data_IF_441300366543
#
_entry.id   IF_441300366543
#
_cell.length_a   1.000
_cell.length_b   1.000
_cell.length_c   1.000
_cell.angle_alpha   90.00
_cell.angle_beta   90.00
_cell.angle_gamma   90.00
#
_symmetry.space_group_name_H-M   'P 1'
#
loop_
_entity.id
_entity.type
_entity.pdbx_description
1 polymer ?
#
# COMPACT_ATOMS: atom_id res chain seq x y z
N UNK A 1 -9.80 18.06 -57.04
CA UNK A 1 -8.39 17.36 -56.44
C UNK A 1 -8.23 17.54 -55.24
N UNK A 2 -8.36 16.90 -54.06
CA UNK A 2 -7.90 16.99 -52.73
C UNK A 2 -6.56 17.87 -52.38
N UNK A 3 -6.24 19.26 -52.34
CA UNK A 3 -4.71 19.35 -52.21
C UNK A 3 -4.06 19.12 -50.79
N UNK A 4 -2.67 18.73 -51.65
CA UNK A 4 -1.85 17.76 -50.62
C UNK A 4 -1.28 19.10 -49.82
N UNK A 5 -0.86 18.96 -48.54
CA UNK A 5 -0.40 20.26 -48.29
C UNK A 5 1.29 19.70 -48.32
N UNK A 6 2.27 20.97 -49.07
CA UNK A 6 3.53 20.73 -49.03
C UNK A 6 4.36 21.75 -48.02
N UNK A 7 5.53 21.30 -47.66
CA UNK A 7 6.62 20.95 -46.98
C UNK A 7 7.77 21.24 -47.34
N UNK A 8 8.78 21.74 -46.43
CA UNK A 8 9.80 22.03 -47.21
C UNK A 8 11.22 22.05 -45.61
N UNK A 9 11.93 21.33 -45.37
CA UNK A 9 12.93 20.98 -44.43
C UNK A 9 14.34 20.43 -45.15
N UNK A 10 15.26 21.27 -44.60
CA UNK A 10 17.01 20.92 -45.20
C UNK A 10 16.65 20.70 -47.17
N UNK A 11 16.61 22.03 -47.30
CA UNK A 11 16.21 21.75 -48.89
C UNK A 11 15.81 21.40 -49.69
N UNK A 12 14.67 19.73 -49.23
CA UNK A 12 14.10 19.07 -49.52
C UNK A 12 12.55 19.27 -49.88
N UNK A 13 11.97 19.27 -51.44
CA UNK A 13 10.33 20.25 -50.80
C UNK A 13 9.97 18.18 -50.63
N UNK A 14 8.89 18.14 -49.72
CA UNK A 14 8.20 16.67 -49.30
C UNK A 14 6.27 17.27 -49.63
N UNK A 15 5.89 16.47 -50.17
CA UNK A 15 4.35 16.59 -50.35
C UNK A 15 3.86 15.24 -49.71
N UNK A 16 2.64 15.38 -48.57
CA UNK A 16 1.94 14.17 -48.45
C UNK A 16 0.72 14.65 -48.86
N UNK A 17 0.79 12.76 -49.29
CA UNK A 17 -0.68 12.56 -49.62
C UNK A 17 -1.36 11.40 -48.99
N UNK A 18 -2.54 11.62 -48.28
CA UNK A 18 -3.55 10.36 -47.73
C UNK A 18 -3.85 9.60 -48.53
N UNK A 19 -4.16 8.08 -48.65
CA UNK A 19 -4.42 7.14 -49.59
C UNK A 19 -5.04 5.68 -48.43
N UNK A 20 -6.08 5.59 -48.52
CA UNK A 20 -6.96 4.77 -47.80
C UNK A 20 -6.52 3.52 -48.38
N UNK A 21 -6.16 2.79 -47.19
CA UNK A 21 -5.82 1.21 -46.78
C UNK A 21 -6.30 0.61 -47.55
N UNK A 22 -5.98 -0.81 -47.87
CA UNK A 22 -6.99 -1.97 -48.83
C UNK A 22 -7.48 -1.46 -49.99
N UNK A 23 -6.65 -0.34 -50.64
CA UNK A 23 -7.72 0.65 -52.18
C UNK A 23 -7.20 -0.01 -53.14
N UNK A 24 -6.41 -1.25 -52.94
CA UNK A 24 -5.83 -2.25 -54.77
C UNK A 24 -4.73 -1.41 -55.18
N UNK A 25 -3.91 -0.60 -53.81
CA UNK A 25 -3.10 0.38 -54.96
C UNK A 25 -1.71 -0.29 -54.62
N UNK A 26 -0.46 -0.72 -55.57
CA UNK A 26 0.38 -1.91 -54.74
C UNK A 26 1.20 -1.23 -54.17
N UNK A 27 1.63 0.47 -54.20
CA UNK A 27 2.26 0.09 -53.78
C UNK A 27 2.43 0.74 -52.16
N UNK A 28 1.26 0.70 -51.74
CA UNK A 28 0.42 1.02 -50.47
C UNK A 28 0.65 -0.39 -50.04
N UNK A 29 0.14 -1.41 -51.21
CA UNK A 29 -0.27 -2.64 -49.99
C UNK A 29 1.05 -3.77 -49.62
N UNK A 30 2.15 -3.09 -50.98
CA UNK A 30 3.22 -3.56 -50.85
C UNK A 30 3.99 -3.18 -49.53
N UNK A 31 3.50 -1.62 -49.29
CA UNK A 31 4.19 -1.31 -47.97
C UNK A 31 3.66 -2.01 -46.38
N UNK A 32 2.25 -2.29 -46.98
CA UNK A 32 1.43 -2.83 -45.95
C UNK A 32 1.82 -4.01 -45.52
N UNK A 33 1.86 -4.87 -46.87
CA UNK A 33 2.39 -6.44 -46.62
C UNK A 33 3.67 -6.43 -45.95
N UNK A 34 5.39 -5.38 -46.06
CA UNK A 34 6.02 -5.23 -45.46
C UNK A 34 5.88 -4.86 -43.83
N UNK A 35 5.70 -4.10 -43.58
CA UNK A 35 5.35 -3.26 -42.14
C UNK A 35 4.63 -5.00 -41.55
N UNK A 36 3.40 -5.37 -42.01
CA UNK A 36 3.07 -6.97 -41.16
C UNK A 36 4.04 -7.49 -41.28
N UNK A 37 4.80 -7.84 -42.32
CA UNK A 37 6.00 -9.05 -42.68
C UNK A 37 6.86 -8.46 -41.40
N UNK A 38 7.30 -7.17 -40.75
CA UNK A 38 8.35 -7.17 -40.00
C UNK A 38 7.92 -7.67 -38.18
N UNK A 39 6.59 -7.79 -38.70
CA UNK A 39 6.51 -8.39 -36.91
C UNK A 39 6.74 -10.03 -36.49
N UNK A 40 6.88 -10.90 -38.09
CA UNK A 40 7.10 -12.02 -37.95
C UNK A 40 8.31 -12.96 -36.87
N UNK A 41 9.44 -11.58 -36.65
CA UNK A 41 10.59 -11.65 -35.69
C UNK A 41 10.52 -11.26 -34.77
N UNK A 42 9.52 -11.50 -33.84
CA UNK A 42 9.81 -10.80 -32.53
C UNK A 42 10.33 -11.40 -32.16
N UNK A 43 11.67 -11.21 -31.78
CA UNK A 43 12.46 -11.91 -30.32
C UNK A 43 12.06 -10.73 -29.05
N UNK A 44 11.52 -11.92 -28.43
CA UNK A 44 10.69 -11.15 -27.24
C UNK A 44 11.63 -10.96 -25.97
N UNK A 45 12.75 -10.34 -26.52
CA UNK A 45 13.32 -9.58 -25.74
C UNK A 45 12.78 -8.91 -24.50
N UNK A 46 12.37 -9.02 -23.12
CA UNK A 46 12.65 -8.82 -21.84
C UNK A 46 13.33 -8.35 -21.26
N UNK A 47 13.39 -6.72 -21.19
CA UNK A 47 14.20 -6.23 -20.36
C UNK A 47 14.43 -6.74 -19.13
N UNK A 48 15.89 -6.59 -19.09
CA UNK A 48 16.31 -7.23 -17.71
C UNK A 48 15.66 -6.77 -16.00
N UNK A 49 15.46 -5.46 -16.10
CA UNK A 49 14.28 -4.81 -15.62
C UNK A 49 13.01 -5.19 -15.48
N UNK A 50 12.32 -5.75 -16.51
CA UNK A 50 10.94 -6.26 -16.22
C UNK A 50 11.12 -7.78 -15.55
N UNK A 51 11.53 -8.89 -16.19
CA UNK A 51 12.40 -9.82 -15.20
C UNK A 51 12.12 -9.71 -13.90
N UNK A 52 13.39 -9.16 -13.97
CA UNK A 52 13.89 -8.00 -11.98
C UNK A 52 12.56 -8.07 -11.23
N UNK A 53 11.73 -7.13 -11.93
CA UNK A 53 10.36 -6.56 -11.07
C UNK A 53 9.44 -7.28 -11.20
N UNK A 54 9.41 -8.55 -12.19
CA UNK A 54 8.03 -9.68 -12.24
C UNK A 54 8.63 -10.43 -10.84
N UNK A 55 9.82 -10.92 -10.76
CA UNK A 55 10.71 -11.52 -9.69
C UNK A 55 10.49 -10.81 -8.21
N UNK A 56 10.24 -9.46 -8.53
CA UNK A 56 10.43 -8.79 -7.18
C UNK A 56 8.54 -8.84 -6.55
N UNK A 57 7.50 -8.70 -7.30
CA UNK A 57 6.45 -9.06 -7.47
C UNK A 57 6.04 -10.79 -6.61
N UNK A 58 6.51 -11.49 -7.37
CA UNK A 58 6.60 -12.70 -6.94
C UNK A 58 6.89 -13.07 -5.24
N UNK A 59 8.41 -12.39 -5.13
CA UNK A 59 8.52 -12.81 -3.57
C UNK A 59 7.44 -11.93 -2.89
N UNK A 60 6.90 -10.83 -3.61
CA UNK A 60 6.04 -10.06 -2.25
C UNK A 60 4.49 -10.48 -2.33
N UNK A 61 4.33 -11.09 -3.21
CA UNK A 61 3.09 -12.18 -3.30
C UNK A 61 3.23 -13.32 -2.50
N UNK A 62 4.05 -13.90 -2.39
CA UNK A 62 4.46 -15.21 -1.44
C UNK A 62 4.76 -15.01 -0.01
N UNK A 63 5.23 -13.56 0.16
CA UNK A 63 5.76 -12.81 1.52
C UNK A 63 4.17 -12.64 2.42
N UNK A 64 3.09 -11.74 1.29
CA UNK A 64 2.01 -11.55 1.33
C UNK A 64 1.31 -12.66 2.16
N UNK A 65 1.26 -13.72 0.87
CA UNK A 65 0.82 -14.94 1.39
C UNK A 65 0.77 -15.78 2.51
N UNK A 66 2.10 -15.77 2.97
CA UNK A 66 2.99 -16.34 4.26
C UNK A 66 2.20 -15.08 5.92
N UNK A 67 1.96 -13.73 5.57
CA UNK A 67 1.36 -12.95 6.04
C UNK A 67 -0.22 -13.20 6.71
N UNK A 68 -0.56 -13.42 5.46
CA UNK A 68 -2.08 -13.38 5.65
C UNK A 68 -2.64 -15.27 5.81
N UNK A 69 -1.13 -15.84 6.11
CA UNK A 69 -1.87 -16.75 7.30
C UNK A 69 -1.37 -17.05 8.62
N UNK A 70 -1.03 -15.64 9.00
CA UNK A 70 -0.22 -15.53 10.25
C UNK A 70 -1.66 -14.92 11.19
N UNK A 71 -2.74 -16.24 11.38
CA UNK A 71 -4.30 -15.95 12.43
C UNK A 71 -4.13 -15.41 13.83
N UNK A 72 -2.64 -15.91 14.95
CA UNK A 72 -2.25 -15.60 15.89
C UNK A 72 -1.73 -13.89 15.65
N UNK A 73 -1.24 -13.25 14.88
CA UNK A 73 0.00 -12.00 14.78
C UNK A 73 -1.26 -11.10 15.16
N UNK A 74 -1.00 -10.07 16.37
CA UNK A 74 -1.84 -9.07 17.30
C UNK A 74 -1.59 -7.72 15.55
N UNK A 75 -0.58 -8.05 15.31
CA UNK A 75 0.31 -6.92 14.64
C UNK A 75 -0.64 -7.02 12.97
N UNK A 76 -1.27 -8.41 12.56
CA UNK A 76 -1.68 -8.46 11.71
C UNK A 76 -2.97 -7.71 10.86
N UNK A 77 -4.20 -7.33 11.80
CA UNK A 77 -5.03 -6.76 12.16
C UNK A 77 -5.30 -4.90 12.00
N UNK A 78 -4.02 -4.68 11.89
CA UNK A 78 -3.30 -3.29 11.71
C UNK A 78 -2.43 -3.01 11.04
N UNK A 79 -1.71 -3.98 9.99
CA UNK A 79 -0.83 -4.13 9.18
C UNK A 79 -1.33 -5.57 7.82
N UNK A 80 -2.37 -5.42 7.44
CA UNK A 80 -2.74 -6.67 7.06
C UNK A 80 -1.41 -6.42 5.68
N UNK A 81 -0.95 -5.71 5.23
CA UNK A 81 0.23 -5.52 3.79
C UNK A 81 1.80 -6.14 4.64
N UNK A 82 2.47 -6.71 3.68
CA UNK A 82 4.05 -6.29 4.30
C UNK A 82 4.65 -5.29 4.45
N UNK A 83 3.77 -4.45 3.12
CA UNK A 83 4.81 -3.31 2.94
C UNK A 83 4.86 -2.07 4.13
N UNK A 84 4.09 -2.56 5.47
CA UNK A 84 4.57 -2.31 6.37
C UNK A 84 4.19 -0.55 6.72
N UNK A 85 3.89 0.25 7.54
CA UNK A 85 3.34 1.46 7.49
C UNK A 85 4.87 2.83 7.89
N UNK A 86 4.56 3.50 6.46
CA UNK A 86 5.32 4.65 6.61
C UNK A 86 6.23 5.34 7.63
N UNK A 87 7.75 5.77 7.43
CA UNK A 87 8.03 6.17 8.80
C UNK A 87 7.40 8.00 9.24
N UNK A 88 6.88 8.25 10.29
CA UNK A 88 6.41 9.11 10.71
C UNK A 88 6.90 10.20 10.71
N UNK A 89 7.11 11.61 10.72
CA UNK A 89 8.14 12.87 11.09
C UNK A 89 8.68 13.26 12.32
N UNK A 90 8.19 12.01 13.48
CA UNK A 90 9.00 12.21 14.34
C UNK A 90 9.22 11.07 14.84
N UNK A 91 10.38 10.67 15.54
CA UNK A 91 10.95 9.51 15.97
C UNK A 91 10.35 9.07 16.98
N UNK A 92 10.06 9.92 18.14
CA UNK A 92 9.92 9.63 18.75
C UNK A 92 7.80 9.16 18.94
N UNK A 93 7.38 9.64 18.17
CA UNK A 93 6.08 9.03 17.62
C UNK A 93 5.74 7.67 16.83
N UNK A 94 6.88 7.54 15.76
CA UNK A 94 7.56 6.18 15.78
C UNK A 94 7.59 5.46 16.70
N UNK A 95 8.24 5.49 17.95
CA UNK A 95 8.80 4.26 18.93
C UNK A 95 7.46 4.34 19.52
N UNK A 96 6.62 5.34 20.14
CA UNK A 96 5.32 4.95 20.61
C UNK A 96 4.54 4.20 19.89
N UNK A 97 4.20 4.26 18.67
CA UNK A 97 3.23 3.96 17.59
C UNK A 97 4.10 2.02 17.50
N UNK A 98 4.77 1.66 17.45
CA UNK A 98 5.09 0.90 17.03
C UNK A 98 5.31 -0.23 18.66
N UNK A 99 5.62 0.19 19.66
CA UNK A 99 5.23 -0.62 20.64
C UNK A 99 3.64 -0.70 20.82
N UNK A 100 2.73 0.65 20.82
CA UNK A 100 1.94 -0.13 20.92
C UNK A 100 0.61 -0.95 19.83
N UNK A 101 1.41 -0.98 18.84
CA UNK A 101 1.12 -2.29 16.97
C UNK A 101 1.48 -3.53 17.92
N UNK A 102 2.55 -3.56 18.77
CA UNK A 102 2.68 -4.83 18.91
C UNK A 102 2.70 -5.02 20.43
N UNK A 103 1.83 -4.52 21.06
CA UNK A 103 1.64 -4.12 22.67
C UNK A 103 2.59 -4.58 23.54
N UNK A 104 3.44 -3.62 22.54
CA UNK A 104 5.09 -3.57 24.39
C UNK A 104 5.02 -2.29 24.95
N UNK A 105 3.70 -2.13 25.41
CA UNK A 105 3.11 -1.00 26.60
C UNK A 105 4.46 -1.18 27.79
N UNK A 106 4.52 -0.81 28.49
CA UNK A 106 4.97 -0.82 30.13
C UNK A 106 3.79 -1.72 30.82
N UNK A 107 2.27 -1.22 30.88
CA UNK A 107 1.22 -1.54 31.19
C UNK A 107 0.74 -3.33 30.89
N UNK A 108 0.98 -3.25 29.49
CA UNK A 108 0.71 -4.50 29.32
C UNK A 108 1.52 -5.74 29.38
N UNK A 109 2.88 -5.25 29.02
CA UNK A 109 4.03 -6.62 28.91
C UNK A 109 4.97 -6.67 30.08
N UNK A 110 5.12 -5.29 31.22
CA UNK A 110 5.89 -5.07 32.29
C UNK A 110 5.79 -6.73 32.88
N UNK A 111 4.61 -7.23 32.90
CA UNK A 111 4.14 -8.58 33.91
C UNK A 111 4.78 -9.81 33.17
N UNK A 112 5.08 -9.86 32.36
CA UNK A 112 6.13 -11.21 31.53
C UNK A 112 7.70 -10.95 31.64
N UNK A 113 8.15 -9.51 31.81
CA UNK A 113 9.58 -9.53 32.08
C UNK A 113 9.72 -9.85 34.06
N UNK A 114 8.43 -9.30 34.25
CA UNK A 114 8.74 -9.84 36.01
C UNK A 114 7.82 -11.27 36.51
N UNK A 115 7.26 -11.56 35.89
CA UNK A 115 6.47 -12.81 36.21
C UNK A 115 5.53 -12.35 36.87
N UNK A 116 4.78 -11.39 36.49
CA UNK A 116 3.65 -10.92 37.49
C UNK A 116 2.53 -11.40 37.02
N UNK A 117 1.16 -11.50 37.39
CA UNK A 117 -0.14 -11.87 36.82
C UNK A 117 -0.54 -11.07 35.57
N UNK A 118 -0.88 -11.34 34.75
CA UNK A 118 -1.23 -9.71 33.82
C UNK A 118 -2.40 -9.03 34.34
N UNK A 119 -2.07 -7.88 33.92
CA UNK A 119 -2.97 -6.45 34.17
C UNK A 119 -4.14 -7.29 33.63
N UNK A 120 -5.50 -6.51 34.99
CA UNK A 120 -6.76 -7.18 34.66
C UNK A 120 -7.71 -5.40 34.55
N UNK A 121 -8.38 -5.21 34.03
CA UNK A 121 -8.78 -4.03 34.04
C UNK A 121 -9.83 -4.47 35.05
N UNK A 122 -10.07 -3.38 36.02
CA UNK A 122 -11.07 -3.45 37.13
C UNK A 122 -12.17 -3.51 37.31
N UNK A 123 -13.10 -2.65 36.15
CA UNK A 123 -14.41 -2.25 35.72
C UNK A 123 -14.78 -3.57 34.69
N UNK A 124 -14.06 -3.99 33.63
CA UNK A 124 -14.14 -5.24 32.90
C UNK A 124 -13.87 -6.35 33.34
N UNK A 125 -13.22 -6.43 34.30
CA UNK A 125 -12.88 -8.25 35.00
C UNK A 125 -12.17 -9.04 33.46
N UNK A 126 -11.07 -8.50 32.81
CA UNK A 126 -10.85 -9.03 31.67
C UNK A 126 -9.33 -8.42 31.42
N UNK A 127 -8.57 -9.40 30.82
CA UNK A 127 -6.85 -9.12 30.68
C UNK A 127 -7.05 -7.65 29.84
N UNK A 128 -6.27 -6.76 29.96
CA UNK A 128 -6.16 -5.64 29.82
C UNK A 128 -5.03 -5.04 28.74
N UNK A 129 -4.83 -5.27 27.53
CA UNK A 129 -4.50 -5.68 26.34
C UNK A 129 -4.53 -4.33 25.58
N UNK A 130 -3.81 -3.64 24.86
CA UNK A 130 -3.38 -2.04 23.86
C UNK A 130 -4.90 -2.60 23.37
N UNK A 131 -5.65 -3.15 22.51
CA UNK A 131 -6.98 -3.15 21.88
C UNK A 131 -7.96 -2.71 22.98
N UNK A 132 -7.94 -3.29 23.69
CA UNK A 132 -9.30 -3.33 25.18
C UNK A 132 -9.12 -1.89 25.40
N UNK A 133 -7.77 -0.98 25.82
CA UNK A 133 -7.73 0.42 25.93
C UNK A 133 -8.09 0.95 25.59
N UNK A 134 -7.73 1.34 23.75
CA UNK A 134 -7.99 1.94 22.66
C UNK A 134 -9.58 2.07 21.77
N UNK A 135 -9.91 0.50 22.23
CA UNK A 135 -11.37 0.35 21.43
C UNK A 135 -12.73 0.18 22.40
N UNK A 136 -12.54 -0.78 23.37
CA UNK A 136 -13.69 -1.36 24.12
C UNK A 136 -13.91 -1.17 25.44
N UNK A 137 -12.85 -0.89 26.25
CA UNK A 137 -12.94 -0.60 27.69
C UNK A 137 -13.96 1.03 28.22
N UNK A 138 -14.90 -0.22 29.13
CA UNK A 138 -16.23 1.06 29.45
C UNK A 138 -15.22 2.25 30.29
N UNK A 139 -13.80 2.21 31.25
CA UNK A 139 -13.52 2.87 31.94
C UNK A 139 -12.55 3.84 31.24
N UNK A 140 -12.49 3.94 30.06
CA UNK A 140 -11.99 5.03 28.92
C UNK A 140 -12.76 5.58 27.86
N UNK A 141 -13.99 5.02 27.94
CA UNK A 141 -15.29 5.01 27.07
C UNK A 141 -15.16 6.98 26.72
N UNK A 142 -15.08 7.70 27.51
CA UNK A 142 -15.64 8.97 27.90
C UNK A 142 -13.92 10.21 27.55
N UNK A 143 -13.16 9.70 27.56
CA UNK A 143 -11.42 9.59 26.67
C UNK A 143 -11.62 9.50 25.47
N UNK A 144 -11.86 8.00 25.05
CA UNK A 144 -12.33 7.83 23.79
C UNK A 144 -13.28 8.45 22.80
N UNK A 145 -14.17 9.12 23.17
CA UNK A 145 -15.49 9.94 22.51
C UNK A 145 -14.68 11.48 22.44
N UNK A 146 -14.02 11.77 23.19
CA UNK A 146 -13.47 13.24 23.64
C UNK A 146 -12.26 13.23 22.52
N UNK A 147 -11.43 12.27 22.18
CA UNK A 147 -10.13 12.24 21.15
C UNK A 147 -10.31 11.59 20.36
N UNK A 148 -11.46 10.77 19.96
CA UNK A 148 -11.57 10.17 18.80
C UNK A 148 -12.85 9.62 18.07
N UNK A 149 -13.45 10.72 18.78
CA UNK A 149 -15.44 10.88 18.19
C UNK A 149 -15.95 9.76 18.49
N UNK A 150 -17.01 9.56 17.67
CA UNK A 150 -18.13 8.50 18.16
C UNK A 150 -18.00 7.47 16.31
N UNK A 151 -17.40 7.69 15.80
CA UNK A 151 -16.94 6.76 14.85
C UNK A 151 -15.84 5.98 14.59
N UNK A 152 -15.17 5.94 15.89
CA UNK A 152 -13.34 4.90 15.33
C UNK A 152 -14.14 3.79 16.11
N UNK A 153 -14.20 2.78 15.29
CA UNK A 153 -14.36 1.15 16.03
C UNK A 153 -13.56 0.29 15.46
N UNK A 154 -12.23 0.21 15.39
CA UNK A 154 -11.15 -0.47 15.50
C UNK A 154 -10.27 0.01 15.36
N UNK A 155 -8.95 -0.90 16.13
CA UNK A 155 -7.37 -0.36 16.31
C UNK A 155 -7.05 0.07 15.07
N UNK A 156 -6.98 -0.80 13.80
CA UNK A 156 -6.60 -0.28 12.76
C UNK A 156 -6.95 1.57 12.15
N UNK A 157 -8.16 1.77 12.44
CA UNK A 157 -8.33 3.39 12.04
C UNK A 157 -7.84 4.31 13.46
N UNK A 158 -7.37 3.66 14.31
CA UNK A 158 -6.51 4.40 15.55
C UNK A 158 -5.08 4.48 15.11
N UNK A 159 -4.27 2.99 15.08
CA UNK A 159 -3.05 2.39 15.12
C UNK A 159 -2.71 2.47 13.55
N UNK A 160 -3.11 2.33 11.76
CA UNK A 160 -3.09 1.81 11.36
C UNK A 160 -1.97 2.33 10.04
N UNK A 161 -2.16 2.58 9.00
CA UNK A 161 -0.93 3.53 8.09
C UNK A 161 -1.27 5.03 8.53
N UNK A 162 -2.35 5.46 8.26
CA UNK A 162 -2.40 7.14 8.93
C UNK A 162 -2.91 7.06 10.44
N UNK A 163 -2.04 7.00 11.44
CA UNK A 163 -2.59 6.86 12.89
C UNK A 163 -3.05 8.02 13.11
N UNK A 164 -4.72 8.04 13.76
CA UNK A 164 -5.04 9.20 14.62
C UNK A 164 -4.10 10.50 15.35
N UNK A 165 -4.06 11.14 14.88
CA UNK A 165 -3.54 12.73 15.73
C UNK A 165 -3.50 12.44 17.61
N UNK A 166 -4.84 12.10 17.74
CA UNK A 166 -5.05 12.72 19.04
C UNK A 166 -4.72 11.42 19.62
N UNK A 167 -4.12 10.00 19.35
CA UNK A 167 -3.48 9.04 19.65
C UNK A 167 -2.65 9.11 20.97
N UNK A 168 -1.62 10.53 20.84
CA UNK A 168 -1.14 10.61 21.66
C UNK A 168 -1.70 11.80 22.67
N UNK A 169 -2.18 12.43 22.50
CA UNK A 169 -3.03 12.85 24.08
C UNK A 169 -4.21 12.09 24.18
N UNK A 170 -4.48 11.07 23.88
CA UNK A 170 -5.51 9.92 25.05
C UNK A 170 -4.79 9.33 25.39
N UNK A 171 -3.41 8.83 25.03
CA UNK A 171 -2.25 8.16 26.13
C UNK A 171 -1.45 9.14 27.48
N UNK A 172 -2.11 10.28 27.12
CA UNK A 172 -1.66 11.01 28.19
C UNK A 172 -2.16 11.10 29.44
N UNK A 173 -3.67 11.08 29.27
CA UNK A 173 -4.70 11.11 30.19
C UNK A 173 -5.00 9.37 30.55
N UNK A 174 -4.48 8.75 30.25
CA UNK A 174 -4.53 7.26 30.23
C UNK A 174 -3.15 6.54 30.98
#
# INVERSE_FOLDING_TARGET
MPSSPSYTKKKTKIKYCWIPGHAGIPGNENSDKAAKNSNATRETFVPLSDALQAVKFSQHRIWQRIWDGQTSNKLYNIQPSIKGFGNLATRKHDIILTRLRVGHTFLTRRHLLCSDPAPICNMCNCILPVKHILCTCKNFYTQRQAHFGAHIVDLIDILGANPNVNAFSFLSEV
#
